data_IF_139721482025
#
_entry.id   IF_139721482025
#
_cell.length_a   1.000
_cell.length_b   1.000
_cell.length_c   1.000
_cell.angle_alpha   90.00
_cell.angle_beta   90.00
_cell.angle_gamma   90.00
#
_symmetry.space_group_name_H-M   'P 1'
#
loop_
_entity.id
_entity.type
_entity.pdbx_description
1 polymer ?
#
# COMPACT_ATOMS: atom_id res chain seq x y z
N UNK A 1 3.63 -67.13 -31.95
CA UNK A 1 4.48 -66.04 -32.88
C UNK A 1 3.25 -64.73 -32.90
N UNK A 2 3.69 -63.75 -32.37
CA UNK A 2 2.91 -62.21 -32.57
C UNK A 2 3.87 -61.70 -34.23
N UNK A 3 2.70 -60.56 -34.60
CA UNK A 3 2.33 -59.43 -34.73
C UNK A 3 1.87 -58.62 -35.30
N UNK A 4 0.87 -57.76 -35.16
CA UNK A 4 0.89 -56.79 -35.99
C UNK A 4 0.07 -56.09 -37.45
N UNK A 5 -0.59 -54.60 -37.36
CA UNK A 5 -0.63 -53.69 -36.91
C UNK A 5 -2.10 -53.38 -37.45
N UNK A 6 -2.65 -52.57 -37.17
CA UNK A 6 -3.76 -51.13 -37.47
C UNK A 6 -2.84 -50.12 -38.88
N UNK A 7 -3.76 -49.51 -39.07
CA UNK A 7 -3.90 -47.93 -38.97
C UNK A 7 -5.02 -47.49 -38.70
N UNK A 8 -5.73 -46.11 -38.11
CA UNK A 8 -6.44 -45.28 -37.95
C UNK A 8 -6.71 -44.20 -38.58
N UNK A 9 -7.89 -43.60 -38.96
CA UNK A 9 -8.38 -42.27 -39.68
C UNK A 9 -8.45 -41.52 -39.00
N UNK A 10 -7.72 -39.84 -39.36
CA UNK A 10 -7.82 -39.10 -38.79
C UNK A 10 -9.39 -38.07 -38.87
N UNK A 11 -9.60 -37.86 -37.89
CA UNK A 11 -10.91 -36.87 -37.65
C UNK A 11 -10.36 -35.31 -36.46
N UNK A 12 -9.70 -33.94 -37.19
CA UNK A 12 -9.59 -33.15 -36.88
C UNK A 12 -10.92 -32.61 -36.16
N UNK A 13 -11.02 -32.50 -34.65
CA UNK A 13 -12.19 -32.29 -33.96
C UNK A 13 -11.44 -30.59 -33.52
N UNK A 14 -11.92 -29.65 -33.81
CA UNK A 14 -11.23 -28.14 -32.87
C UNK A 14 -12.32 -28.28 -32.26
N UNK A 15 -12.14 -28.42 -30.45
CA UNK A 15 -12.37 -27.66 -29.13
C UNK A 15 -11.73 -26.83 -29.21
N UNK A 16 -12.85 -25.90 -28.72
CA UNK A 16 -12.83 -24.46 -28.14
C UNK A 16 -12.37 -24.32 -27.02
N UNK A 17 -11.56 -24.62 -26.51
CA UNK A 17 -11.11 -24.69 -24.97
C UNK A 17 -12.41 -23.56 -23.86
N UNK A 18 -13.05 -24.32 -23.18
CA UNK A 18 -13.51 -23.62 -22.19
C UNK A 18 -12.40 -23.72 -21.25
N UNK A 19 -12.14 -22.63 -20.18
CA UNK A 19 -11.27 -22.29 -19.55
C UNK A 19 -12.20 -22.67 -17.85
N UNK A 20 -11.69 -23.97 -17.76
CA UNK A 20 -11.99 -24.38 -16.05
C UNK A 20 -11.90 -23.36 -14.81
N UNK A 21 -13.06 -22.14 -15.09
CA UNK A 21 -13.06 -21.62 -13.70
C UNK A 21 -13.00 -22.35 -12.64
N UNK A 22 -12.00 -22.63 -11.66
CA UNK A 22 -11.93 -23.00 -10.97
C UNK A 22 -12.59 -21.91 -9.47
N UNK A 23 -13.39 -22.18 -9.06
CA UNK A 23 -14.04 -21.95 -7.70
C UNK A 23 -13.73 -22.33 -7.11
N UNK A 24 -12.83 -20.87 -5.85
CA UNK A 24 -12.43 -21.02 -4.84
C UNK A 24 -13.16 -21.54 -4.30
N UNK A 25 -13.49 -22.48 -2.52
CA UNK A 25 -14.20 -22.41 -1.56
C UNK A 25 -14.16 -20.97 -0.63
N UNK A 26 -15.50 -20.76 -0.06
CA UNK A 26 -15.62 -19.15 0.32
C UNK A 26 -14.87 -19.01 1.90
N UNK A 27 -14.17 -17.92 1.99
CA UNK A 27 -13.69 -17.72 3.25
C UNK A 27 -14.50 -17.72 4.55
N UNK A 28 -14.67 -19.08 5.02
CA UNK A 28 -15.31 -19.59 6.42
C UNK A 28 -14.04 -18.95 7.68
N UNK A 29 -15.45 -18.22 8.30
CA UNK A 29 -14.36 -17.41 9.29
C UNK A 29 -15.25 -18.24 9.81
N UNK A 30 -14.79 -18.68 11.06
CA UNK A 30 -15.63 -19.28 12.39
C UNK A 30 -15.82 -18.50 13.30
N UNK A 31 -17.04 -17.46 13.19
CA UNK A 31 -17.75 -16.67 14.21
C UNK A 31 -17.98 -17.12 15.03
N UNK A 32 -17.41 -16.93 16.03
CA UNK A 32 -17.41 -17.58 17.76
C UNK A 32 -18.70 -16.64 18.17
N UNK A 33 -19.77 -17.22 18.51
CA UNK A 33 -20.89 -16.45 19.15
C UNK A 33 -20.52 -16.09 20.27
N UNK A 34 -20.91 -14.87 21.12
CA UNK A 34 -20.95 -14.50 22.52
C UNK A 34 -22.04 -14.84 23.04
N UNK A 35 -21.41 -15.97 24.11
CA UNK A 35 -22.04 -15.84 25.45
C UNK A 35 -23.56 -14.93 25.76
N UNK A 36 -24.47 -15.61 25.79
CA UNK A 36 -25.47 -14.88 26.50
C UNK A 36 -25.13 -14.03 27.66
N UNK A 37 -25.40 -13.08 28.11
CA UNK A 37 -25.52 -12.16 29.49
C UNK A 37 -26.79 -12.78 29.80
N UNK A 38 -26.70 -13.10 31.40
CA UNK A 38 -27.90 -13.44 32.15
C UNK A 38 -28.54 -12.19 32.87
N UNK A 39 -29.77 -12.20 32.70
CA UNK A 39 -30.43 -11.12 32.40
C UNK A 39 -30.19 -11.16 34.45
N UNK A 40 -30.43 -9.65 34.81
CA UNK A 40 -30.55 -8.53 36.51
C UNK A 40 -31.55 -8.01 36.43
N UNK A 41 -32.71 -8.15 36.52
CA UNK A 41 -33.72 -6.85 37.20
C UNK A 41 -33.40 -6.23 38.60
N UNK A 42 -33.89 -5.10 38.02
CA UNK A 42 -34.11 -3.41 38.50
C UNK A 42 -33.59 -3.28 40.22
N UNK A 43 -32.90 -2.89 40.36
CA UNK A 43 -32.62 -1.79 41.48
C UNK A 43 -33.05 -0.42 41.62
N UNK A 44 -34.21 0.26 42.04
CA UNK A 44 -34.57 1.36 41.37
C UNK A 44 -33.29 2.27 43.00
N UNK A 45 -32.74 3.64 42.26
CA UNK A 45 -32.36 4.99 42.94
C UNK A 45 -32.30 6.00 41.82
N UNK A 46 -32.89 6.72 42.83
CA UNK A 46 -33.33 8.03 42.39
C UNK A 46 -32.28 9.38 42.99
N UNK A 47 -31.83 10.19 41.73
CA UNK A 47 -31.29 11.30 42.03
C UNK A 47 -31.21 12.44 40.91
N UNK A 48 -31.27 13.79 41.06
CA UNK A 48 -31.78 14.96 40.27
C UNK A 48 -30.60 15.31 39.50
N UNK A 49 -31.29 15.88 38.11
CA UNK A 49 -30.30 16.36 36.92
C UNK A 49 -29.39 17.44 37.25
N UNK A 50 -28.08 17.17 36.89
CA UNK A 50 -27.16 18.50 36.71
C UNK A 50 -27.11 19.12 35.26
N UNK A 51 -26.91 20.31 35.34
CA UNK A 51 -27.05 20.91 33.84
C UNK A 51 -25.38 20.83 33.18
N UNK A 52 -25.20 20.67 31.89
CA UNK A 52 -24.22 20.48 30.96
C UNK A 52 -23.57 21.39 31.22
N UNK A 53 -21.80 21.36 31.40
CA UNK A 53 -20.65 22.05 30.95
C UNK A 53 -20.08 22.34 29.76
N UNK A 54 -19.93 22.96 29.38
CA UNK A 54 -19.12 23.26 28.22
C UNK A 54 -18.22 22.96 28.08
N UNK A 55 -17.42 21.70 27.33
CA UNK A 55 -16.05 21.94 27.53
C UNK A 55 -15.57 21.52 25.48
N UNK A 56 -14.64 23.20 25.65
CA UNK A 56 -14.13 23.22 24.65
C UNK A 56 -13.10 21.48 24.16
N UNK A 57 -13.21 21.20 22.77
CA UNK A 57 -12.53 20.68 22.68
C UNK A 57 -10.91 20.52 21.96
N UNK A 58 -10.01 20.58 22.60
CA UNK A 58 -8.79 20.38 22.70
C UNK A 58 -8.27 19.69 21.08
N UNK A 59 -7.80 20.32 20.31
CA UNK A 59 -7.68 19.76 18.48
C UNK A 59 -6.12 19.47 18.69
N UNK A 60 -5.94 18.60 18.74
CA UNK A 60 -4.29 18.07 18.35
C UNK A 60 -4.15 17.64 17.07
N UNK A 61 -3.70 18.48 16.49
CA UNK A 61 -2.59 18.43 15.54
C UNK A 61 -1.29 18.14 15.72
N UNK A 62 -0.83 17.09 15.38
CA UNK A 62 0.69 16.47 15.44
C UNK A 62 1.29 16.06 14.57
N UNK A 63 1.65 16.79 13.73
CA UNK A 63 2.57 16.84 12.70
C UNK A 63 3.17 18.19 11.98
N UNK A 64 3.83 18.77 12.82
CA UNK A 64 5.30 19.78 12.05
C UNK A 64 5.57 20.41 13.62
N UNK A 65 6.89 19.77 13.85
CA UNK A 65 7.72 20.74 14.77
C UNK A 65 9.19 20.17 14.68
N UNK A 66 10.44 21.05 14.27
CA UNK A 66 11.50 20.41 14.18
C UNK A 66 12.50 21.46 13.10
N UNK A 67 12.88 22.52 13.94
CA UNK A 67 14.00 23.01 13.67
C UNK A 67 14.35 24.44 13.31
N UNK A 68 14.32 25.41 13.52
CA UNK A 68 14.53 26.83 13.71
C UNK A 68 16.38 27.05 13.41
N UNK A 69 16.61 27.91 12.35
CA UNK A 69 17.85 27.90 12.54
C UNK A 69 17.98 29.78 12.10
N UNK A 70 18.80 30.31 12.61
CA UNK A 70 18.64 31.85 12.52
C UNK A 70 19.15 32.81 11.45
N UNK A 71 18.55 33.73 11.42
CA UNK A 71 18.98 34.53 10.51
C UNK A 71 20.43 35.49 11.17
N UNK A 72 21.07 35.41 10.65
CA UNK A 72 22.36 36.64 11.21
C UNK A 72 22.20 37.76 10.12
N UNK A 73 21.99 38.73 10.65
CA UNK A 73 22.15 40.26 10.00
C UNK A 73 23.34 40.55 10.15
N UNK A 74 24.44 41.14 9.26
CA UNK A 74 25.63 41.23 9.56
C UNK A 74 25.30 43.01 8.67
N UNK A 75 24.86 44.07 8.97
CA UNK A 75 25.26 45.62 8.75
C UNK A 75 26.89 45.93 9.13
N UNK A 76 27.85 46.41 7.99
CA UNK A 76 28.54 47.27 8.10
C UNK A 76 28.54 48.55 7.09
N UNK A 77 28.31 49.52 7.74
CA UNK A 77 28.96 50.90 7.93
C UNK A 77 29.95 50.91 6.61
N UNK A 78 29.44 52.31 6.03
CA UNK A 78 30.30 53.22 5.20
C UNK A 78 31.63 53.77 6.23
N UNK A 79 32.25 54.39 5.56
CA UNK A 79 33.16 55.72 5.66
C UNK A 79 33.38 56.49 4.14
N UNK A 80 32.73 58.04 4.43
CA UNK A 80 33.34 59.25 3.12
C UNK A 80 34.74 59.19 3.95
N UNK A 81 34.85 59.97 2.32
CA UNK A 81 36.40 60.33 2.04
C UNK A 81 36.08 61.38 0.81
N UNK A 82 36.35 62.54 1.69
CA UNK A 82 36.63 64.24 0.55
C UNK A 82 36.77 63.93 -0.91
N UNK A 83 36.58 65.28 -1.46
CA UNK A 83 36.84 66.06 -1.95
C UNK A 83 38.24 65.99 -3.29
N UNK A 84 38.08 66.06 -4.41
CA UNK A 84 38.78 67.10 -5.24
C UNK A 84 38.28 67.09 -6.74
N UNK A 85 37.53 68.13 -7.43
CA UNK A 85 37.63 68.73 -9.11
C UNK A 85 38.95 69.05 -9.38
N UNK A 86 39.35 68.63 -10.43
CA UNK A 86 39.14 69.61 -11.41
C UNK A 86 38.60 69.23 -13.06
N UNK A 87 38.22 69.75 -13.84
CA UNK A 87 38.22 70.03 -15.06
C UNK A 87 38.82 69.56 -16.20
N UNK A 88 37.74 68.72 -17.36
CA UNK A 88 38.25 68.63 -18.53
C UNK A 88 39.37 68.11 -19.49
N UNK A 89 39.02 66.85 -19.90
CA UNK A 89 39.86 67.12 -21.34
C UNK A 89 38.77 66.43 -21.79
N UNK A 90 38.67 65.78 -23.48
CA UNK A 90 37.54 65.65 -24.91
C UNK A 90 37.93 64.63 -25.03
N UNK A 91 36.80 63.79 -25.22
CA UNK A 91 36.91 62.93 -26.32
C UNK A 91 38.36 62.00 -26.78
N UNK A 92 37.19 60.54 -26.16
CA UNK A 92 38.12 59.19 -26.94
C UNK A 92 36.76 58.41 -27.21
N UNK A 93 35.71 58.18 -28.33
CA UNK A 93 34.99 57.05 -28.43
C UNK A 93 35.46 55.82 -28.01
N UNK A 94 34.96 55.47 -26.63
CA UNK A 94 34.99 54.08 -26.65
C UNK A 94 33.92 53.19 -27.29
N UNK A 95 33.46 52.32 -28.10
CA UNK A 95 32.35 51.89 -28.94
C UNK A 95 31.83 50.35 -27.52
N UNK A 96 30.31 51.37 -27.30
CA UNK A 96 29.86 50.52 -26.30
C UNK A 96 29.16 49.42 -26.48
N UNK A 97 29.64 48.00 -26.26
CA UNK A 97 29.43 46.68 -26.97
C UNK A 97 27.85 47.00 -26.24
N UNK A 98 26.92 46.80 -26.83
CA UNK A 98 25.38 46.69 -26.67
C UNK A 98 25.76 45.00 -25.97
N UNK A 99 24.86 45.43 -24.64
CA UNK A 99 24.58 44.36 -24.14
C UNK A 99 23.50 43.48 -25.04
N UNK A 100 23.91 42.85 -26.12
CA UNK A 100 22.79 41.91 -26.30
C UNK A 100 22.17 41.25 -25.05
N UNK A 101 21.11 41.90 -24.84
CA UNK A 101 19.78 41.40 -23.83
C UNK A 101 19.31 39.86 -24.36
N UNK A 102 20.07 38.84 -23.68
CA UNK A 102 19.17 37.32 -24.00
C UNK A 102 17.76 37.65 -24.09
N UNK A 103 17.39 37.05 -25.00
CA UNK A 103 15.42 36.96 -25.17
C UNK A 103 15.03 36.45 -23.80
N UNK A 104 14.68 36.98 -23.27
CA UNK A 104 13.58 36.54 -22.11
C UNK A 104 12.57 35.33 -22.76
N UNK A 105 12.16 35.98 -23.88
CA UNK A 105 11.24 34.43 -24.02
C UNK A 105 11.27 33.05 -23.96
N UNK A 106 13.11 33.08 -24.30
CA UNK A 106 13.72 31.78 -24.38
C UNK A 106 13.91 30.81 -22.66
N UNK A 107 13.33 31.95 -21.67
CA UNK A 107 12.99 31.57 -20.74
C UNK A 107 11.73 30.57 -20.11
N UNK A 108 10.47 31.29 -20.47
CA UNK A 108 9.28 30.81 -20.66
C UNK A 108 8.98 29.33 -21.21
N UNK A 109 9.71 29.25 -22.41
CA UNK A 109 9.59 27.85 -22.87
C UNK A 109 10.07 27.10 -22.53
N UNK A 110 11.45 26.99 -21.52
CA UNK A 110 12.00 26.39 -20.24
C UNK A 110 11.44 25.52 -19.29
N UNK A 111 10.46 26.92 -19.29
CA UNK A 111 9.68 26.60 -17.75
C UNK A 111 8.51 25.95 -18.21
N UNK A 112 7.89 25.96 -19.41
CA UNK A 112 6.59 25.16 -19.46
C UNK A 112 7.28 23.82 -20.00
N UNK A 113 8.43 23.65 -20.51
CA UNK A 113 8.62 22.08 -20.91
C UNK A 113 8.95 21.04 -20.07
N UNK A 114 9.47 22.18 -18.31
CA UNK A 114 9.48 21.24 -17.28
C UNK A 114 8.77 19.76 -16.76
N UNK A 115 7.45 20.55 -16.56
CA UNK A 115 6.04 19.53 -16.24
C UNK A 115 6.05 18.46 -17.23
N UNK A 116 6.17 18.82 -18.41
CA UNK A 116 6.45 17.61 -19.86
C UNK A 116 7.26 16.93 -19.70
N UNK A 117 8.26 17.23 -19.32
CA UNK A 117 9.73 16.42 -19.11
C UNK A 117 9.48 15.70 -18.20
N UNK A 118 8.83 16.18 -16.75
CA UNK A 118 8.38 15.19 -15.99
C UNK A 118 7.61 14.33 -15.50
N UNK A 119 6.42 14.91 -16.41
CA UNK A 119 5.66 13.57 -16.71
C UNK A 119 6.18 12.38 -17.82
N UNK A 120 7.03 12.69 -18.70
CA UNK A 120 7.40 11.91 -19.77
C UNK A 120 8.36 10.76 -18.97
N UNK A 121 9.29 11.21 -18.31
CA UNK A 121 10.32 10.86 -17.56
C UNK A 121 9.16 9.66 -16.46
N UNK A 122 8.04 10.03 -15.55
CA UNK A 122 7.16 9.49 -14.79
C UNK A 122 6.54 8.14 -15.77
N UNK A 123 5.68 8.62 -17.31
CA UNK A 123 5.76 7.65 -18.12
C UNK A 123 6.45 6.25 -18.21
N UNK A 124 7.75 7.51 -18.35
CA UNK A 124 8.62 6.36 -19.07
C UNK A 124 9.50 5.05 -17.99
N UNK A 125 9.20 5.77 -16.63
CA UNK A 125 9.58 4.67 -15.23
C UNK A 125 8.64 3.66 -15.40
N UNK A 126 7.16 4.22 -15.42
CA UNK A 126 5.65 3.00 -15.89
C UNK A 126 6.05 2.09 -16.81
N UNK A 127 6.66 2.74 -18.13
CA UNK A 127 6.64 1.52 -19.37
C UNK A 127 8.35 0.45 -18.80
N UNK A 128 8.98 1.08 -18.21
CA UNK A 128 10.02 0.42 -17.94
C UNK A 128 9.60 -0.72 -16.74
N UNK A 129 9.05 -0.63 -15.59
CA UNK A 129 8.46 -1.26 -15.04
C UNK A 129 7.66 -2.30 -14.99
N UNK A 130 6.68 -2.32 -15.96
CA UNK A 130 5.48 -2.60 -16.57
C UNK A 130 6.52 -4.04 -17.64
N UNK A 131 7.59 -3.75 -18.15
CA UNK A 131 8.49 -4.37 -18.92
C UNK A 131 9.79 -4.94 -18.53
N UNK A 132 10.44 -4.81 -17.04
CA UNK A 132 11.72 -4.99 -17.04
C UNK A 132 11.50 -6.07 -15.57
N UNK A 133 10.33 -5.45 -15.01
CA UNK A 133 9.67 -6.13 -13.38
C UNK A 133 9.09 -7.45 -12.91
N UNK A 134 9.37 -8.33 -12.43
CA UNK A 134 8.76 -9.43 -12.45
C UNK A 134 7.42 -9.19 -12.06
N UNK A 135 6.55 -9.93 -12.47
CA UNK A 135 4.80 -9.88 -12.46
C UNK A 135 4.60 -11.72 -11.95
N UNK A 136 3.82 -11.68 -10.61
CA UNK A 136 3.20 -12.35 -9.94
C UNK A 136 1.93 -12.93 -11.04
N UNK A 137 2.17 -14.28 -11.62
CA UNK A 137 0.92 -15.12 -12.41
C UNK A 137 0.66 -16.55 -11.67
N UNK A 138 -0.70 -16.50 -11.89
CA UNK A 138 -1.42 -18.00 -11.53
C UNK A 138 -1.19 -18.10 -9.68
N UNK A 139 -1.21 -16.77 -9.26
CA UNK A 139 -1.02 -16.70 -7.67
C UNK A 139 -2.35 -16.36 -7.52
N UNK A 140 -3.20 -17.18 -5.92
CA UNK A 140 -3.84 -17.29 -4.89
C UNK A 140 -3.15 -16.13 -4.29
N UNK A 141 -3.74 -14.97 -4.07
CA UNK A 141 -3.06 -13.05 -3.55
C UNK A 141 -3.81 -12.79 -2.52
N UNK A 142 -3.70 -12.76 -1.18
CA UNK A 142 -4.40 -12.21 0.34
C UNK A 142 -3.91 -11.02 0.55
N UNK A 143 -4.58 -9.29 0.56
CA UNK A 143 -3.84 -8.55 0.71
C UNK A 143 -4.62 -8.44 1.81
N UNK A 144 -3.59 -8.14 3.52
CA UNK A 144 -4.22 -8.08 4.62
C UNK A 144 -3.82 -6.24 4.89
N UNK A 145 -4.70 -5.90 5.45
CA UNK A 145 -5.45 -4.33 5.75
C UNK A 145 -6.26 -4.33 6.75
N UNK A 146 -5.35 -3.42 7.79
CA UNK A 146 -6.14 -3.06 9.00
C UNK A 146 -7.85 -2.39 9.19
N UNK A 147 -7.48 -1.33 8.49
CA UNK A 147 -8.83 -0.55 8.33
C UNK A 147 -9.45 -0.50 6.95
N UNK A 148 -11.14 -0.42 6.27
CA UNK A 148 -11.31 0.21 5.29
C UNK A 148 -10.53 1.25 4.65
N UNK A 149 -10.27 1.31 3.15
CA UNK A 149 -9.88 3.16 3.14
C UNK A 149 -7.60 2.71 2.85
N UNK A 150 -7.37 1.44 3.50
CA UNK A 150 -6.02 1.27 2.96
C UNK A 150 -5.87 0.51 2.05
N UNK A 151 -6.58 -0.04 1.42
CA UNK A 151 -6.22 -0.58 -0.32
C UNK A 151 -6.34 0.57 -1.01
N UNK A 152 -7.14 1.48 -0.66
CA UNK A 152 -7.05 2.54 -1.75
C UNK A 152 -5.84 3.53 -1.82
N UNK A 153 -5.80 3.79 -0.48
CA UNK A 153 -4.31 4.82 -0.34
C UNK A 153 -3.05 4.27 0.01
N UNK A 154 -2.82 3.33 0.11
CA UNK A 154 -1.27 2.50 -0.16
C UNK A 154 -1.86 1.46 -0.80
N UNK A 155 -2.36 0.18 -1.26
CA UNK A 155 -1.77 -0.46 -2.07
C UNK A 155 -2.82 -0.58 -3.93
N UNK A 156 -3.12 0.69 -4.20
CA UNK A 156 -3.89 0.85 -5.22
C UNK A 156 -2.97 0.93 -6.25
N UNK A 157 -2.09 0.61 -6.17
CA UNK A 157 -1.00 0.12 -7.30
C UNK A 157 -0.97 -1.09 -7.68
N UNK A 158 -0.81 -1.83 -6.36
CA UNK A 158 -0.55 -3.13 -6.08
C UNK A 158 -1.98 -4.07 -6.59
N UNK A 159 -3.10 -3.66 -6.42
CA UNK A 159 -3.78 -3.99 -6.30
C UNK A 159 -4.38 -3.79 -7.89
N UNK A 160 -4.24 -2.82 -8.60
CA UNK A 160 -4.60 -2.42 -10.15
C UNK A 160 -3.69 -3.90 -11.27
N UNK A 161 -2.22 -3.73 -10.56
CA UNK A 161 -1.40 -4.28 -11.40
C UNK A 161 -1.84 -6.33 -11.34
N UNK A 162 -2.11 -6.82 -9.98
CA UNK A 162 -2.04 -7.78 -10.04
C UNK A 162 -3.22 -8.40 -10.26
N UNK A 163 -4.29 -7.62 -10.33
CA UNK A 163 -5.69 -7.96 -10.75
C UNK A 163 -5.92 -7.98 -12.31
N UNK A 164 -4.67 -7.67 -12.67
CA UNK A 164 -4.64 -7.86 -13.99
C UNK A 164 -5.20 -9.49 -14.39
N UNK A 165 -6.01 -9.52 -15.52
CA UNK A 165 -6.57 -10.48 -16.11
C UNK A 165 -5.94 -11.63 -16.62
N UNK A 166 -5.08 -10.71 -17.74
CA UNK A 166 -3.63 -11.46 -17.95
C UNK A 166 -2.47 -12.04 -17.52
N UNK A 167 -2.85 -11.76 -16.18
CA UNK A 167 -1.97 -12.64 -15.04
C UNK A 167 -2.52 -13.90 -14.50
N UNK A 168 -4.09 -13.91 -14.76
CA UNK A 168 -4.36 -15.42 -13.98
C UNK A 168 -4.49 -14.96 -12.45
N UNK A 169 -4.20 -14.54 -11.46
CA UNK A 169 -4.20 -14.19 -10.03
C UNK A 169 -5.67 -13.75 -10.12
N UNK A 170 -5.84 -14.92 -8.62
CA UNK A 170 -6.79 -14.34 -7.50
C UNK A 170 -6.57 -13.36 -6.42
N UNK A 171 -6.92 -12.25 -6.12
CA UNK A 171 -6.76 -11.17 -5.62
C UNK A 171 -7.62 -11.29 -4.64
N UNK A 172 -7.41 -11.44 -3.35
CA UNK A 172 -8.84 -11.13 -2.18
C UNK A 172 -7.85 -10.23 -0.91
N UNK A 173 -9.07 -9.22 -0.22
CA UNK A 173 -8.77 -8.41 0.73
C UNK A 173 -9.07 -9.45 2.13
N UNK A 174 -8.63 -9.33 3.16
CA UNK A 174 -8.61 -9.51 4.28
C UNK A 174 -8.26 -8.27 5.46
N UNK A 175 -9.39 -7.78 5.96
CA UNK A 175 -9.86 -6.68 6.79
C UNK A 175 -10.03 -7.10 8.17
N UNK A 176 -9.06 -6.82 8.78
CA UNK A 176 -9.54 -6.83 10.32
C UNK A 176 -9.77 -5.97 11.37
N UNK A 177 -10.25 -4.90 10.96
CA UNK A 177 -11.23 -4.46 11.52
C UNK A 177 -12.31 -3.38 10.49
N UNK A 178 -13.16 -3.36 10.94
CA UNK A 178 -14.16 -2.60 10.51
C UNK A 178 -14.22 -0.99 10.33
N UNK A 179 -13.06 -0.33 10.80
CA UNK A 179 -13.08 0.92 11.29
C UNK A 179 -14.20 1.34 11.92
N UNK A 180 -14.52 0.81 13.00
CA UNK A 180 -15.81 1.69 14.01
C UNK A 180 -15.51 2.68 14.47
N UNK A 181 -14.31 2.82 14.72
CA UNK A 181 -13.78 4.23 15.98
C UNK A 181 -14.45 5.33 15.95
N UNK A 182 -15.24 5.73 14.90
CA UNK A 182 -16.33 6.71 14.33
C UNK A 182 -17.99 6.23 14.70
N UNK A 183 -17.99 5.04 14.60
CA UNK A 183 -19.53 4.59 14.75
C UNK A 183 -19.78 3.76 13.47
N UNK A 184 -19.20 3.81 12.57
CA UNK A 184 -19.50 4.08 11.03
C UNK A 184 -19.29 2.70 10.44
N UNK A 185 -18.66 1.34 10.77
CA UNK A 185 -18.17 0.21 10.32
C UNK A 185 -19.06 -0.55 9.36
N UNK A 186 -20.46 -0.57 9.84
CA UNK A 186 -21.39 -0.95 8.86
C UNK A 186 -21.39 0.11 6.96
N UNK A 187 -21.10 1.02 7.15
CA UNK A 187 -20.74 1.79 6.17
C UNK A 187 -19.49 1.82 5.49
N UNK A 188 -18.34 1.59 5.97
CA UNK A 188 -16.86 1.59 5.91
C UNK A 188 -16.89 0.26 5.02
N UNK A 189 -17.28 -1.11 5.70
CA UNK A 189 -17.59 -2.05 5.02
C UNK A 189 -18.16 -2.00 3.74
N UNK A 190 -19.08 -1.37 3.34
CA UNK A 190 -19.40 -1.11 2.15
C UNK A 190 -18.97 -0.19 1.13
N UNK A 191 -17.91 0.75 1.74
CA UNK A 191 -17.08 1.64 1.12
C UNK A 191 -16.26 1.07 0.74
N UNK A 192 -15.31 -0.28 1.76
CA UNK A 192 -14.53 -1.54 0.76
C UNK A 192 -14.79 -2.06 -0.39
N UNK A 193 -16.10 -2.59 -0.10
CA UNK A 193 -16.15 -3.72 -0.94
C UNK A 193 -16.06 -3.14 -2.34
N UNK A 194 -16.97 -2.04 -2.39
CA UNK A 194 -17.14 -0.98 -3.64
C UNK A 194 -15.99 -0.39 -3.87
N UNK A 195 -15.06 0.04 -3.01
CA UNK A 195 -13.19 0.26 -3.25
C UNK A 195 -12.30 -0.97 -3.94
N UNK A 196 -13.04 -1.79 -3.41
CA UNK A 196 -11.78 -2.90 -3.94
C UNK A 196 -12.68 -3.42 -5.38
N UNK A 197 -13.77 -3.73 -5.78
CA UNK A 197 -14.23 -3.79 -7.17
C UNK A 197 -13.52 -3.08 -8.06
N UNK A 198 -14.16 -1.50 -7.67
CA UNK A 198 -12.96 -0.48 -8.85
C UNK A 198 -11.50 -0.48 -8.70
N UNK A 199 -10.92 -1.19 -7.91
CA UNK A 199 -9.61 -1.36 -7.40
C UNK A 199 -9.01 -2.76 -8.42
N UNK A 200 -9.92 -3.45 -9.13
CA UNK A 200 -9.84 -4.74 -9.98
C UNK A 200 -10.20 -6.31 -9.51
N UNK A 201 -10.61 -6.19 -8.56
CA UNK A 201 -11.48 -7.66 -7.53
C UNK A 201 -12.52 -8.25 -8.26
N UNK A 202 -12.20 -9.22 -8.53
CA UNK A 202 -13.23 -10.03 -9.79
C UNK A 202 -14.77 -10.14 -8.92
N UNK A 203 -15.15 -9.89 -7.85
CA UNK A 203 -16.19 -10.35 -6.56
C UNK A 203 -16.33 -9.55 -5.64
N UNK A 204 -17.25 -8.94 -5.29
CA UNK A 204 -17.67 -8.54 -3.70
C UNK A 204 -17.27 -9.55 -2.39
N UNK A 205 -17.33 -10.97 -2.61
CA UNK A 205 -17.16 -12.03 -2.00
C UNK A 205 -15.76 -11.84 -1.93
N UNK A 206 -14.69 -11.25 -3.17
CA UNK A 206 -13.32 -11.28 -3.02
C UNK A 206 -12.84 -10.39 -1.85
N UNK A 207 -13.64 -9.53 -0.85
CA UNK A 207 -13.87 -8.43 0.29
C UNK A 207 -14.02 -9.37 1.54
N UNK A 208 -13.09 -9.58 2.76
CA UNK A 208 -13.48 -10.23 4.27
C UNK A 208 -13.55 -8.88 5.27
N UNK A 209 -14.29 -8.63 5.75
CA UNK A 209 -13.59 -8.10 7.22
C UNK A 209 -14.21 -8.69 8.27
N UNK A 210 -13.30 -8.32 9.19
CA UNK A 210 -13.72 -9.13 10.46
C UNK A 210 -13.94 -8.24 11.45
N UNK A 211 -14.98 -8.74 12.39
CA UNK A 211 -15.51 -8.41 13.26
C UNK A 211 -14.94 -8.57 14.86
N UNK A 212 -13.96 -8.21 15.37
CA UNK A 212 -13.68 -9.08 16.57
C UNK A 212 -13.19 -7.70 17.79
N UNK A 213 -13.38 -8.00 19.12
CA UNK A 213 -13.41 -7.07 19.67
C UNK A 213 -11.39 -7.07 20.05
N UNK A 214 -10.89 -8.38 19.63
CA UNK A 214 -9.73 -8.43 19.47
C UNK A 214 -8.69 -7.29 18.49
N UNK A 215 -9.36 -6.64 17.33
CA UNK A 215 -8.98 -6.16 16.48
C UNK A 215 -10.03 -4.52 16.45
N UNK A 216 -9.40 -4.12 17.71
CA UNK A 216 -9.80 -3.00 17.75
C UNK A 216 -9.68 -1.65 17.06
N UNK A 217 -10.50 -0.63 16.24
CA UNK A 217 -9.80 0.16 15.32
C UNK A 217 -9.02 1.24 16.48
N UNK A 218 -7.78 1.68 16.54
CA UNK A 218 -7.15 2.66 17.73
C UNK A 218 -5.88 3.12 17.15
N UNK A 219 -5.46 4.20 17.43
CA UNK A 219 -4.27 4.55 16.72
C UNK A 219 -3.38 4.89 18.27
N UNK A 220 -3.88 4.02 19.08
CA UNK A 220 -2.57 3.84 20.14
C UNK A 220 -2.37 2.20 20.87
N UNK A 221 -3.55 1.52 20.31
CA UNK A 221 -3.83 0.11 20.76
C UNK A 221 -3.19 -0.90 19.52
N UNK A 222 -1.98 -1.81 20.16
CA UNK A 222 -1.23 -2.87 19.17
C UNK A 222 -2.02 -4.05 19.23
N UNK A 223 -2.28 -4.49 18.76
CA UNK A 223 -3.17 -6.05 18.17
C UNK A 223 -1.89 -6.94 18.80
N UNK A 224 -2.75 -8.20 19.50
CA UNK A 224 -1.64 -9.17 19.53
C UNK A 224 -1.14 -9.97 18.32
N UNK A 225 0.10 -10.80 17.97
CA UNK A 225 0.59 -10.89 16.76
C UNK A 225 0.09 -12.40 16.82
N UNK A 226 -0.51 -13.50 18.16
CA UNK A 226 -0.74 -14.37 18.37
C UNK A 226 -2.08 -14.67 17.50
N UNK A 227 -3.13 -13.75 17.92
CA UNK A 227 -4.38 -14.02 17.43
C UNK A 227 -4.59 -13.17 16.24
N UNK A 228 -3.58 -12.58 15.63
CA UNK A 228 -3.67 -12.40 14.05
C UNK A 228 -3.11 -13.80 13.29
N UNK A 229 -2.09 -14.22 14.18
CA UNK A 229 -1.48 -15.44 13.46
C UNK A 229 -2.18 -17.03 13.51
N UNK A 230 -3.27 -16.84 15.07
CA UNK A 230 -4.16 -17.55 14.73
C UNK A 230 -5.46 -17.50 13.80
N UNK A 231 -6.01 -16.38 13.47
CA UNK A 231 -6.45 -15.88 12.48
C UNK A 231 -6.55 -16.45 11.16
N UNK A 232 -5.23 -16.11 10.59
CA UNK A 232 -4.63 -16.47 9.57
C UNK A 232 -4.52 -17.87 9.36
N UNK A 233 -4.13 -18.92 10.44
CA UNK A 233 -3.57 -20.34 10.19
C UNK A 233 -5.47 -20.51 10.29
N UNK A 234 -6.73 -20.29 10.35
CA UNK A 234 -8.01 -20.83 10.03
C UNK A 234 -8.17 -20.65 9.53
N UNK A 235 -7.69 -19.72 8.88
CA UNK A 235 -8.36 -18.62 7.56
C UNK A 235 -7.80 -19.45 5.96
N UNK A 236 -6.33 -19.94 6.35
CA UNK A 236 -5.79 -20.05 5.06
C UNK A 236 -4.99 -21.77 5.20
N UNK A 237 -4.80 -21.98 6.81
CA UNK A 237 -4.20 -23.52 7.01
C UNK A 237 -4.90 -24.33 7.78
N UNK A 238 -5.76 -24.25 7.82
CA UNK A 238 -6.89 -25.25 8.73
C UNK A 238 -6.41 -26.59 9.18
N UNK A 239 -5.31 -27.09 8.41
CA UNK A 239 -4.68 -28.41 8.87
C UNK A 239 -4.22 -28.24 9.77
N UNK A 240 -3.09 -26.99 9.95
CA UNK A 240 -2.21 -26.76 11.28
C UNK A 240 -3.26 -26.45 12.47
N UNK A 241 -4.03 -25.58 12.62
CA UNK A 241 -4.96 -24.94 13.54
C UNK A 241 -5.36 -26.29 14.17
N UNK A 242 -5.15 -27.16 14.08
CA UNK A 242 -4.95 -28.11 14.83
C UNK A 242 -4.04 -29.52 14.86
N UNK A 243 -3.01 -28.89 15.81
CA UNK A 243 -1.93 -29.12 15.94
C UNK A 243 -1.57 -30.88 16.23
N UNK A 244 -2.67 -31.03 17.48
CA UNK A 244 -2.86 -32.50 17.65
C UNK A 244 -3.08 -33.63 17.25
N UNK A 245 -3.62 -33.42 15.64
CA UNK A 245 -4.25 -34.47 14.72
C UNK A 245 -2.44 -34.56 13.57
N UNK A 246 -2.00 -33.64 13.59
CA UNK A 246 -0.64 -33.53 12.64
C UNK A 246 0.41 -33.43 13.13
N UNK A 247 1.18 -34.57 13.17
CA UNK A 247 2.68 -35.69 13.07
C UNK A 247 2.63 -35.47 11.42
N UNK A 248 1.71 -35.45 10.57
CA UNK A 248 1.86 -35.72 9.53
C UNK A 248 3.50 -35.53 8.92
N UNK A 249 3.86 -36.18 8.24
CA UNK A 249 5.28 -35.75 7.73
C UNK A 249 4.97 -35.38 6.08
N UNK A 250 4.08 -34.71 5.75
CA UNK A 250 3.62 -34.14 4.25
C UNK A 250 4.14 -32.74 4.68
N UNK A 251 4.03 -32.28 2.92
CA UNK A 251 4.28 -31.03 3.16
C UNK A 251 3.60 -29.77 3.45
N UNK A 252 3.86 -28.86 4.33
CA UNK A 252 2.98 -27.35 4.03
C UNK A 252 2.05 -27.04 3.30
N UNK A 253 1.10 -27.28 3.61
CA UNK A 253 -0.05 -26.97 2.67
C UNK A 253 -0.92 -25.30 3.28
N UNK A 254 -1.10 -24.33 2.06
CA UNK A 254 -2.07 -23.25 2.50
C UNK A 254 -2.94 -22.92 1.41
N UNK A 255 -3.77 -22.20 1.63
CA UNK A 255 -5.00 -22.06 0.61
C UNK A 255 -4.23 -20.81 -0.14
N UNK A 256 -3.99 -19.70 -0.04
CA UNK A 256 -3.13 -18.84 -0.75
C UNK A 256 -1.67 -19.20 -0.92
N UNK A 257 -1.17 -18.66 -1.69
CA UNK A 257 0.25 -18.55 -2.20
C UNK A 257 0.70 -17.27 -1.77
N UNK A 258 0.48 -16.57 -2.02
CA UNK A 258 0.72 -14.77 -1.09
C UNK A 258 0.04 -14.17 -0.22
N UNK A 259 0.80 -13.73 0.65
CA UNK A 259 0.23 -12.94 1.32
C UNK A 259 0.53 -11.94 1.35
N UNK A 260 0.08 -10.05 1.03
CA UNK A 260 0.76 -9.03 1.04
C UNK A 260 -0.24 -8.23 2.45
N UNK A 261 1.28 -7.10 2.87
CA UNK A 261 0.76 -6.29 4.12
C UNK A 261 1.64 -5.13 4.43
N UNK A 262 1.58 -4.32 5.53
CA UNK A 262 2.45 -3.20 5.54
C UNK A 262 3.66 -3.86 6.09
N UNK A 263 4.87 -3.20 6.06
CA UNK A 263 5.92 -3.60 6.72
C UNK A 263 6.46 -3.27 8.43
N UNK A 264 7.48 -3.23 8.98
CA UNK A 264 7.58 -3.20 10.16
C UNK A 264 7.31 -1.71 10.99
N UNK A 265 7.85 -0.84 10.12
CA UNK A 265 7.03 0.66 10.41
C UNK A 265 5.47 1.01 9.80
N UNK A 266 4.98 -0.10 9.11
CA UNK A 266 3.44 0.60 8.84
C UNK A 266 3.15 1.98 8.20
N UNK A 267 3.81 2.11 7.18
CA UNK A 267 3.80 3.42 6.12
C UNK A 267 4.07 4.22 7.39
N UNK A 268 2.85 4.67 8.40
CA UNK A 268 3.16 6.14 9.22
C UNK A 268 2.85 5.80 11.06
N UNK A 269 3.74 4.57 10.72
CA UNK A 269 3.60 3.81 12.41
C UNK A 269 2.35 3.53 12.91
N UNK A 270 1.34 3.80 12.25
CA UNK A 270 -0.30 2.98 12.74
C UNK A 270 0.09 1.57 13.73
N UNK A 271 -0.36 1.50 14.70
CA UNK A 271 0.01 0.32 15.66
C UNK A 271 -0.91 -0.61 14.97
N UNK A 272 -2.01 -0.66 14.24
CA UNK A 272 -2.54 -1.60 13.82
C UNK A 272 -1.81 -1.95 12.58
N UNK A 273 -1.56 -1.38 11.83
CA UNK A 273 -0.43 -1.53 10.21
C UNK A 273 0.81 -2.62 10.48
N UNK A 274 1.50 -2.11 11.94
CA UNK A 274 2.90 -2.86 12.62
C UNK A 274 2.08 -3.85 13.41
N UNK A 275 0.90 -4.23 13.87
CA UNK A 275 0.70 -5.44 14.11
C UNK A 275 0.32 -6.88 13.06
N UNK A 276 0.02 -6.17 12.05
CA UNK A 276 -0.57 -7.01 11.09
C UNK A 276 0.91 -7.56 10.15
N UNK A 277 2.36 -6.73 10.14
CA UNK A 277 3.20 -7.36 10.14
C UNK A 277 3.86 -8.31 10.85
N UNK A 278 3.51 -8.08 12.57
CA UNK A 278 3.80 -9.17 13.19
C UNK A 278 3.20 -10.53 13.37
N UNK A 279 2.02 -10.23 13.00
CA UNK A 279 0.89 -11.29 12.93
C UNK A 279 1.45 -12.37 11.65
N UNK A 280 1.73 -11.24 10.54
CA UNK A 280 1.70 -12.05 8.84
C UNK A 280 2.99 -12.98 9.04
N UNK A 281 4.44 -12.44 9.92
CA UNK A 281 5.20 -13.17 10.00
C UNK A 281 5.47 -14.07 11.21
N UNK A 282 5.04 -13.96 12.10
CA UNK A 282 4.12 -14.85 13.27
C UNK A 282 3.71 -16.13 12.53
N UNK A 283 2.40 -16.54 11.36
CA UNK A 283 1.78 -17.11 11.17
C UNK A 283 2.83 -17.58 10.03
N UNK A 284 3.63 -17.67 8.98
CA UNK A 284 4.52 -17.53 8.16
C UNK A 284 5.46 -18.56 9.29
N UNK A 285 5.93 -18.21 10.30
CA UNK A 285 7.05 -18.79 11.15
C UNK A 285 5.90 -20.54 11.80
N UNK A 286 4.50 -19.88 11.84
CA UNK A 286 4.00 -21.21 12.67
C UNK A 286 3.71 -22.19 11.25
N UNK A 287 3.92 -21.65 9.78
CA UNK A 287 3.99 -22.74 8.88
C UNK A 287 4.73 -23.77 9.02
N UNK A 288 6.22 -22.80 8.73
CA UNK A 288 7.35 -23.94 9.06
C UNK A 288 7.87 -24.33 10.26
N UNK A 289 7.10 -24.01 11.09
CA UNK A 289 7.56 -24.82 12.56
C UNK A 289 7.71 -26.11 12.70
N UNK A 290 8.89 -26.80 13.31
CA UNK A 290 9.02 -28.19 13.39
C UNK A 290 9.34 -29.12 11.66
N UNK A 291 9.43 -28.35 10.54
CA UNK A 291 9.32 -28.58 9.45
C UNK A 291 11.15 -28.40 8.82
N UNK A 292 11.84 -28.91 8.97
CA UNK A 292 13.39 -28.76 8.57
C UNK A 292 13.49 -29.45 7.03
N UNK A 293 13.62 -28.46 5.91
CA UNK A 293 13.88 -28.74 4.75
C UNK A 293 12.76 -28.54 3.79
N UNK A 294 11.62 -27.85 4.22
CA UNK A 294 10.20 -27.77 3.64
C UNK A 294 10.14 -26.32 3.26
N UNK A 295 10.13 -26.08 2.13
CA UNK A 295 10.02 -24.24 1.93
C UNK A 295 8.60 -23.67 2.62
N UNK A 296 8.38 -22.65 2.92
CA UNK A 296 6.94 -22.28 2.91
C UNK A 296 6.23 -21.84 1.64
N UNK A 297 4.69 -22.40 2.26
CA UNK A 297 3.84 -22.57 0.60
C UNK A 297 3.47 -20.97 0.67
N UNK A 298 3.91 -20.18 1.34
CA UNK A 298 3.16 -18.93 1.44
C UNK A 298 4.35 -17.83 1.36
N UNK A 299 4.43 -17.24 0.24
CA UNK A 299 5.64 -15.80 0.52
C UNK A 299 4.92 -14.70 0.86
N UNK A 300 5.46 -13.62 2.10
CA UNK A 300 4.84 -12.87 2.51
C UNK A 300 5.87 -11.32 1.99
N UNK A 301 4.86 -10.56 1.35
CA UNK A 301 5.25 -9.75 0.70
C UNK A 301 4.75 -8.07 1.68
N UNK A 302 5.80 -7.37 2.02
CA UNK A 302 5.60 -6.34 2.52
C UNK A 302 5.61 -4.56 1.74
N UNK A 303 4.60 -4.25 2.13
CA UNK A 303 4.82 -2.39 1.22
C UNK A 303 6.07 -1.29 2.40
N UNK A 304 6.73 -0.98 1.40
CA UNK A 304 7.43 -0.06 2.32
C UNK A 304 7.62 1.08 2.63
N UNK A 305 8.10 1.57 3.93
CA UNK A 305 7.44 2.51 4.28
C UNK A 305 8.76 3.29 3.94
N UNK A 306 8.54 4.59 3.91
CA UNK A 306 9.37 5.42 3.19
C UNK A 306 9.54 6.86 4.41
N UNK A 307 10.69 7.61 4.26
CA UNK A 307 10.81 9.32 4.62
C UNK A 307 9.88 9.79 4.21
N UNK A 308 9.43 10.59 5.00
CA UNK A 308 8.27 11.98 4.63
C UNK A 308 8.63 12.75 3.52
N UNK A 309 9.91 12.93 3.30
CA UNK A 309 9.97 13.65 2.16
C UNK A 309 9.32 12.75 0.78
N UNK A 310 10.15 11.74 0.89
CA UNK A 310 9.63 10.83 -0.73
C UNK A 310 8.07 10.01 0.13
N UNK A 311 7.67 10.55 0.73
CA UNK A 311 6.07 10.04 0.92
C UNK A 311 5.59 11.32 0.44
N UNK A 312 5.75 12.22 0.21
CA UNK A 312 4.75 13.23 -0.57
C UNK A 312 5.37 13.73 -1.49
N UNK A 313 6.01 12.73 -2.69
CA UNK A 313 6.97 13.24 -3.80
C UNK A 313 5.69 13.07 -4.95
N UNK A 314 5.00 12.27 -4.82
CA UNK A 314 3.77 11.79 -5.78
C UNK A 314 4.68 10.60 -6.90
N UNK A 315 4.13 11.38 -8.16
CA UNK A 315 4.83 10.59 -8.95
C UNK A 315 6.65 10.84 -9.33
N UNK A 316 6.91 12.22 -9.12
CA UNK A 316 8.50 11.91 -8.75
C UNK A 316 9.06 10.71 -8.04
N UNK A 317 8.57 10.02 -7.20
CA UNK A 317 9.09 9.20 -6.62
C UNK A 317 9.68 7.65 -7.28
N UNK A 318 8.95 7.85 -8.62
CA UNK A 318 8.67 6.65 -9.32
C UNK A 318 10.49 6.50 -10.43
N UNK A 319 11.15 8.02 -10.69
CA UNK A 319 12.29 8.07 -10.82
C UNK A 319 13.01 7.04 -9.42
N UNK A 320 13.06 8.10 -8.75
CA UNK A 320 13.90 7.46 -7.33
C UNK A 320 13.87 6.26 -6.86
N UNK A 321 12.47 5.60 -6.53
CA UNK A 321 12.31 4.23 -6.53
C UNK A 321 12.75 2.87 -8.04
N UNK A 322 12.37 3.84 -8.99
CA UNK A 322 13.03 3.21 -9.92
C UNK A 322 15.21 2.95 -9.77
N UNK A 323 15.54 3.89 -9.68
CA UNK A 323 17.00 3.95 -9.36
C UNK A 323 17.92 3.11 -8.03
N UNK A 324 16.95 3.16 -6.72
CA UNK A 324 17.56 2.52 -5.90
C UNK A 324 17.17 1.29 -6.28
N UNK A 325 16.16 0.44 -6.78
CA UNK A 325 15.75 -0.81 -6.75
C UNK A 325 16.88 -1.00 -8.16
N UNK A 326 17.29 -0.66 -9.29
CA UNK A 326 17.89 -0.60 -9.98
C UNK A 326 19.66 -1.31 -9.69
N UNK A 327 20.14 -0.89 -8.53
CA UNK A 327 21.34 -0.75 -7.54
C UNK A 327 21.15 -2.00 -6.28
N UNK A 328 19.97 -2.09 -6.13
CA UNK A 328 19.68 -3.07 -5.11
C UNK A 328 20.02 -4.83 -5.31
N UNK A 329 19.83 -5.25 -4.32
CA UNK A 329 20.38 -6.60 -5.05
C UNK A 329 18.88 -7.43 -4.84
N UNK A 330 18.34 -7.94 -6.39
CA UNK A 330 17.74 -8.33 -6.80
C UNK A 330 17.53 -10.14 -6.83
N UNK A 331 16.20 -10.72 -6.30
CA UNK A 331 15.92 -12.22 -6.31
C UNK A 331 15.29 -12.44 -7.75
N UNK A 332 15.23 -12.75 -8.49
CA UNK A 332 14.55 -13.12 -9.37
C UNK A 332 14.02 -14.49 -9.97
N UNK A 333 14.11 -15.36 -9.11
CA UNK A 333 14.08 -16.68 -9.21
C UNK A 333 12.32 -16.67 -8.76
N UNK A 334 12.59 -18.38 -8.33
CA UNK A 334 10.69 -18.25 -7.80
C UNK A 334 9.81 -17.33 -7.04
N UNK A 335 10.49 -16.96 -6.39
CA UNK A 335 10.40 -16.04 -5.14
C UNK A 335 10.76 -14.37 -5.47
N UNK A 336 10.39 -14.04 -6.53
CA UNK A 336 11.13 -12.71 -7.17
C UNK A 336 10.64 -11.37 -6.11
N UNK A 337 12.05 -11.22 -5.63
CA UNK A 337 12.08 -9.57 -5.29
C UNK A 337 12.95 -8.36 -5.36
N UNK A 338 12.85 -7.09 -5.76
CA UNK A 338 11.62 -6.75 -5.02
C UNK A 338 10.27 -6.78 -5.96
N UNK A 339 9.27 -6.48 -5.81
CA UNK A 339 8.24 -6.49 -6.86
C UNK A 339 7.82 -4.76 -7.12
N UNK A 340 7.69 -4.13 -7.68
CA UNK A 340 7.69 -3.19 -8.20
C UNK A 340 6.41 -2.38 -8.79
N UNK A 341 5.48 -1.74 -8.46
CA UNK A 341 4.33 -1.25 -9.09
C UNK A 341 4.13 -0.07 -9.18
N UNK A 342 4.05 0.48 -10.66
CA UNK A 342 3.94 1.85 -11.08
C UNK A 342 2.56 2.11 -11.70
N UNK A 343 1.53 3.52 -10.95
CA UNK A 343 0.41 3.34 -11.76
C UNK A 343 0.90 4.54 -13.06
N UNK A 344 0.15 4.54 -13.77
CA UNK A 344 0.10 5.67 -14.90
C UNK A 344 -1.04 6.45 -14.98
N UNK A 345 -1.18 7.43 -15.60
CA UNK A 345 -2.68 8.61 -15.31
C UNK A 345 -3.88 7.66 -15.01
N UNK A 346 -4.29 6.40 -15.84
CA UNK A 346 -5.20 6.13 -15.44
C UNK A 346 -5.21 5.38 -14.55
N UNK A 347 -4.65 4.35 -14.14
CA UNK A 347 -4.50 3.68 -12.58
C UNK A 347 -4.31 4.83 -11.23
N UNK A 348 -3.51 6.05 -11.43
CA UNK A 348 -3.73 7.47 -10.77
C UNK A 348 -5.23 7.31 -10.27
N UNK A 349 -6.31 7.82 -11.73
CA UNK A 349 -7.40 8.30 -11.23
C UNK A 349 -8.67 6.91 -10.92
N UNK A 350 -7.86 6.21 -10.91
CA UNK A 350 -9.05 5.07 -10.50
C UNK A 350 -8.37 4.94 -9.50
N UNK A 351 -7.46 5.11 -8.63
CA UNK A 351 -7.27 4.98 -7.40
C UNK A 351 -7.59 6.14 -6.15
N UNK A 352 -8.05 7.32 -7.07
CA UNK A 352 -8.05 8.44 -6.59
C UNK A 352 -10.04 8.89 -6.45
N UNK A 353 -10.82 7.97 -7.72
CA UNK A 353 -12.07 7.34 -7.99
C UNK A 353 -12.28 6.12 -6.62
N UNK A 354 -11.73 5.49 -6.15
CA UNK A 354 -11.87 4.77 -4.91
C UNK A 354 -12.02 5.64 -3.81
N UNK A 355 -10.96 5.99 -3.79
CA UNK A 355 -10.72 7.08 -2.44
C UNK A 355 -12.49 8.06 -2.33
N UNK A 356 -12.78 9.16 -3.74
CA UNK A 356 -13.54 10.15 -3.47
C UNK A 356 -14.97 9.19 -3.41
N UNK A 357 -14.89 8.71 -4.36
CA UNK A 357 -16.12 8.01 -5.01
C UNK A 357 -16.87 6.45 -3.99
N UNK A 358 -15.87 5.61 -3.43
CA UNK A 358 -16.31 4.50 -3.17
C UNK A 358 -15.50 5.26 -1.11
N UNK A 359 -14.99 5.98 -0.68
CA UNK A 359 -14.65 6.37 0.97
C UNK A 359 -15.17 7.25 1.13
N UNK A 360 -16.60 7.43 0.56
CA UNK A 360 -17.05 8.83 0.99
C UNK A 360 -17.16 9.30 2.45
N UNK A 361 -17.11 8.07 3.47
CA UNK A 361 -17.52 8.71 4.61
C UNK A 361 -16.08 9.33 5.68
N UNK A 362 -15.25 8.60 4.77
CA UNK A 362 -13.68 8.92 5.12
C UNK A 362 -13.33 10.04 4.79
N UNK A 363 -13.47 10.38 3.12
CA UNK A 363 -13.33 11.53 3.08
C UNK A 363 -12.78 13.08 3.70
N UNK A 364 -11.86 13.10 4.54
CA UNK A 364 -11.78 14.69 5.39
C UNK A 364 -10.51 15.05 4.32
N UNK A 365 -10.65 16.63 4.93
CA UNK A 365 -9.79 17.59 3.87
C UNK A 365 -8.26 17.21 3.86
N UNK A 366 -7.55 16.29 4.66
CA UNK A 366 -6.51 15.76 4.63
C UNK A 366 -5.96 15.09 3.57
N UNK A 367 -6.97 14.48 3.52
CA UNK A 367 -6.75 13.25 2.51
C UNK A 367 -7.08 13.11 0.73
N UNK A 368 -7.72 14.68 0.76
CA UNK A 368 -7.11 15.21 -0.73
C UNK A 368 -5.74 15.35 -0.91
N UNK A 369 -5.11 15.74 0.27
CA UNK A 369 -3.77 15.99 -0.25
C UNK A 369 -2.70 14.89 0.00
N UNK A 370 -3.57 14.20 0.72
CA UNK A 370 -2.57 12.50 0.54
C UNK A 370 -2.84 11.47 -1.24
N UNK A 371 -4.37 11.61 -1.34
CA UNK A 371 -4.68 11.46 -2.60
C UNK A 371 -3.95 11.97 -3.96
N UNK A 372 -3.86 13.59 -3.63
CA UNK A 372 -2.56 13.85 -4.57
C UNK A 372 -0.86 13.90 -4.44
N UNK A 373 -0.36 13.88 -3.53
CA UNK A 373 0.77 14.32 -2.94
C UNK A 373 1.74 12.67 -2.70
N UNK A 374 0.80 11.82 -2.02
CA UNK A 374 1.31 10.44 -1.82
C UNK A 374 2.11 9.71 -3.13
N UNK A 375 3.20 9.33 -2.28
CA UNK A 375 3.67 8.71 -3.42
C UNK A 375 2.67 7.17 -3.63
N UNK A 376 2.57 6.56 -3.02
CA UNK A 376 1.64 5.41 -2.86
C UNK A 376 0.18 5.10 -3.71
N UNK A 377 -0.03 6.40 -3.82
CA UNK A 377 -0.86 6.32 -5.51
C UNK A 377 -0.29 6.56 -6.38
N UNK A 378 1.12 6.34 -6.71
CA UNK A 378 1.74 6.16 -7.51
C UNK A 378 2.88 4.72 -7.83
N UNK A 379 3.37 4.90 -6.77
CA UNK A 379 4.51 3.68 -6.33
C UNK A 379 4.47 2.85 -5.00
N UNK A 380 4.18 1.41 -5.74
CA UNK A 380 4.20 0.63 -4.77
C UNK A 380 5.45 -0.46 -4.98
N UNK A 381 6.24 -0.73 -3.82
CA UNK A 381 7.42 -2.00 -4.10
C UNK A 381 7.15 -2.53 -2.82
N UNK A 382 6.99 -3.46 -3.26
CA UNK A 382 6.91 -4.44 -2.00
C UNK A 382 8.23 -5.55 -2.19
N UNK A 383 8.09 -6.11 -0.85
CA UNK A 383 9.66 -6.66 -0.58
C UNK A 383 9.07 -8.06 0.05
N UNK A 384 10.11 -9.20 -0.87
CA UNK A 384 9.98 -10.29 0.43
C UNK A 384 10.57 -10.33 1.60
N UNK A 385 9.78 -10.84 2.79
CA UNK A 385 9.92 -11.24 3.88
C UNK A 385 10.98 -12.40 4.62
N UNK A 386 12.14 -12.23 4.79
CA UNK A 386 13.05 -13.56 5.37
C UNK A 386 12.38 -13.71 6.40
N UNK A 387 11.97 -14.80 6.81
CA UNK A 387 10.96 -15.77 8.09
C UNK A 387 11.86 -16.75 8.40
N UNK A 388 12.26 -16.85 9.43
CA UNK A 388 13.24 -18.19 9.79
C UNK A 388 12.07 -18.75 10.85
N UNK A 389 12.06 -20.32 11.03
CA UNK A 389 11.64 -20.85 12.20
C UNK A 389 12.14 -20.49 13.52
N UNK A 390 11.17 -20.12 14.19
CA UNK A 390 11.70 -19.26 15.93
C UNK A 390 12.01 -20.83 16.88
#
# INVERSE_FOLDING_TARGET
>A
MCPFQNPALLVVVIVVGGGLQQSWPSLQIPLNPVAGTPMLQPRSASHRPGHPSKATGVFAAWCFSGYSSSLLLLSSSAPLLSHRHPSAHRAGNIPRRRARSRPVAMQWFTVFAIPLVLISAWLYTVSIARARFPKLRNKRICLLIAHPDDEAMFFAPTLLALTNPELGNHVKILCLSSGDADGLGETRKKELVKSGVSLGLRKEDDVFVVESPEFPDSITTAWDKQKIANLLSSAFAPNLSNPMKNKSVDAPTATIDVLITFDASGVSSHPNHISLFHGARHFIASLIHNRPGWGCPVDLYTLSSVSLARKYTSFFDSIISMLLIAVSNKQMKEHPSPLLFLSGISEVRTAQGAMTTAHKSQMRWFRWGWIGLSRYMVVNDLWLEKVTAA
#
